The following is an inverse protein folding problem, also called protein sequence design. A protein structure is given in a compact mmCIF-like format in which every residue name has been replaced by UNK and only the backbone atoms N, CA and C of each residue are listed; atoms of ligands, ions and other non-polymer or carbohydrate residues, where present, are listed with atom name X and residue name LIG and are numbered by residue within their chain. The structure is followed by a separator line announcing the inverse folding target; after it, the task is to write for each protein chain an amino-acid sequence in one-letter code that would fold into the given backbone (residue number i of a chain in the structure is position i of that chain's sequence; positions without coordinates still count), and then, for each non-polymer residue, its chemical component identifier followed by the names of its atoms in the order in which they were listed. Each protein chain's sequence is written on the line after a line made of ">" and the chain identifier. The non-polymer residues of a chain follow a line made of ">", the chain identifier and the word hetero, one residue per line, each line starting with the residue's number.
data_IF_900238365530
#
_entry.id   IF_900238365530
#
_cell.length_a   1.000
_cell.length_b   1.000
_cell.length_c   1.000
_cell.angle_alpha   90.00
_cell.angle_beta   90.00
_cell.angle_gamma   90.00
#
_symmetry.space_group_name_H-M   'P 1'
#
loop_
_entity.id
_entity.type
_entity.pdbx_description
1 polymer ?
#
# COMPACT_ATOMS: atom_id res chain seq x y z
N UNK A 1 -14.60 -8.45 -19.88
CA UNK A 1 -15.42 -7.36 -19.67
C UNK A 1 -15.55 -7.00 -17.95
N UNK A 2 -14.19 -5.95 -17.84
CA UNK A 2 -14.66 -5.15 -16.24
C UNK A 2 -15.83 -4.71 -16.40
N UNK A 3 -16.42 -5.02 -15.35
CA UNK A 3 -18.15 -4.28 -14.39
C UNK A 3 -17.36 -3.34 -13.42
N UNK A 4 -17.70 -2.34 -13.42
CA UNK A 4 -17.50 -1.64 -12.45
C UNK A 4 -18.56 -1.43 -11.29
N UNK A 5 -18.36 -1.64 -9.79
CA UNK A 5 -19.56 -1.07 -9.28
C UNK A 5 -20.00 0.48 -8.65
N UNK A 6 -21.02 0.85 -8.93
CA UNK A 6 -21.62 2.00 -8.52
C UNK A 6 -22.49 2.20 -7.26
N UNK A 7 -22.72 3.33 -7.00
CA UNK A 7 -24.24 3.08 -6.21
C UNK A 7 -24.21 4.69 -6.17
N UNK A 8 -25.81 4.75 -6.55
CA UNK A 8 -27.04 5.47 -7.22
C UNK A 8 -26.89 6.82 -6.12
N UNK A 9 -26.26 7.70 -6.48
CA UNK A 9 -26.34 9.31 -5.70
C UNK A 9 -27.98 10.17 -5.66
N UNK A 10 -28.25 9.20 -6.54
CA UNK A 10 -29.91 9.73 -7.14
C UNK A 10 -30.84 8.87 -7.53
N UNK A 11 -32.26 8.86 -7.69
CA UNK A 11 -32.56 7.81 -8.33
C UNK A 11 -32.05 8.11 -9.75
N UNK A 12 -31.40 6.74 -9.96
CA UNK A 12 -31.26 6.36 -11.62
C UNK A 12 -31.74 5.58 -12.70
N UNK A 13 -31.75 6.33 -13.50
CA UNK A 13 -32.77 5.88 -14.73
C UNK A 13 -31.66 4.62 -15.36
N UNK A 14 -32.67 3.36 -15.50
CA UNK A 14 -31.29 2.54 -16.53
C UNK A 14 -32.75 2.21 -17.56
N UNK A 15 -31.83 2.46 -18.83
CA UNK A 15 -32.10 2.58 -19.92
C UNK A 15 -31.59 1.68 -20.68
N UNK A 16 -32.48 0.22 -21.24
CA UNK A 16 -31.66 -0.52 -22.44
C UNK A 16 -31.77 0.07 -23.40
N UNK A 17 -30.87 -0.19 -24.87
CA UNK A 17 -30.86 0.21 -25.75
C UNK A 17 -30.44 -0.63 -26.80
N UNK A 18 -30.91 -2.44 -27.12
CA UNK A 18 -30.49 -3.65 -27.63
C UNK A 18 -29.67 -3.99 -26.37
N UNK A 19 -28.44 -4.42 -26.72
CA UNK A 19 -27.66 -5.17 -25.50
C UNK A 19 -26.80 -4.39 -24.95
N UNK A 20 -26.83 -2.93 -24.75
CA UNK A 20 -26.27 -2.03 -24.30
C UNK A 20 -27.33 -1.40 -23.02
N UNK A 21 -26.76 -1.44 -21.98
CA UNK A 21 -27.80 -0.86 -20.51
C UNK A 21 -26.48 0.42 -20.49
N UNK A 22 -27.73 1.31 -19.91
CA UNK A 22 -27.51 2.49 -19.72
C UNK A 22 -27.54 2.85 -18.15
N UNK A 23 -27.11 3.50 -17.43
CA UNK A 23 -27.54 4.13 -15.89
C UNK A 23 -27.09 5.67 -16.40
N UNK A 24 -28.37 6.33 -16.11
CA UNK A 24 -28.35 8.16 -16.58
C UNK A 24 -29.16 8.73 -14.98
N UNK A 25 -28.55 9.64 -13.96
CA UNK A 25 -29.05 10.11 -13.21
C UNK A 25 -30.37 10.86 -13.46
N UNK A 26 -31.26 10.96 -12.81
CA UNK A 26 -32.55 11.07 -12.76
C UNK A 26 -32.87 13.03 -13.41
N UNK A 27 -31.84 13.24 -12.73
CA UNK A 27 -31.49 15.05 -12.83
C UNK A 27 -31.32 15.35 -14.03
N UNK A 28 -30.48 14.14 -14.94
CA UNK A 28 -29.67 13.97 -16.59
C UNK A 28 -30.72 13.29 -17.82
N UNK A 29 -31.50 12.46 -16.61
CA UNK A 29 -32.22 11.49 -17.85
C UNK A 29 -33.29 12.00 -18.59
N UNK A 30 -33.46 13.21 -18.65
CA UNK A 30 -34.42 13.70 -19.25
C UNK A 30 -35.91 13.37 -19.30
N UNK A 31 -36.84 13.25 -20.19
CA UNK A 31 -37.95 12.66 -20.34
C UNK A 31 -38.14 11.28 -20.04
N UNK A 32 -38.36 10.68 -18.83
CA UNK A 32 -38.48 9.73 -18.60
C UNK A 32 -38.85 8.60 -18.77
N UNK A 33 -39.18 7.33 -19.82
CA UNK A 33 -39.63 5.97 -20.59
C UNK A 33 -40.65 5.57 -19.73
N UNK A 34 -41.69 5.21 -20.08
CA UNK A 34 -42.54 4.08 -19.27
C UNK A 34 -41.36 2.40 -19.72
N UNK A 35 -40.43 2.00 -20.53
CA UNK A 35 -39.53 1.36 -20.44
C UNK A 35 -38.53 1.62 -19.57
N UNK A 36 -38.32 2.89 -19.02
CA UNK A 36 -37.20 2.89 -18.18
C UNK A 36 -37.41 2.23 -16.73
N UNK A 37 -36.36 1.90 -16.35
CA UNK A 37 -36.41 1.37 -14.88
C UNK A 37 -35.84 2.23 -13.96
N UNK A 38 -36.41 2.73 -12.61
CA UNK A 38 -36.07 3.29 -11.96
C UNK A 38 -35.03 2.71 -10.65
N UNK A 39 -33.26 2.63 -10.54
CA UNK A 39 -33.23 2.92 -9.64
C UNK A 39 -32.81 3.40 -8.20
N UNK A 40 -33.61 3.17 -7.23
CA UNK A 40 -33.30 4.37 -5.62
C UNK A 40 -32.14 4.76 -5.60
N UNK A 41 -32.37 5.76 -5.42
CA UNK A 41 -30.78 6.46 -4.56
C UNK A 41 -30.20 5.58 -3.51
N UNK A 42 -29.24 5.59 -3.22
CA UNK A 42 -28.36 4.47 -2.07
C UNK A 42 -28.33 3.00 -2.83
N UNK A 43 -28.67 2.64 -4.21
CA UNK A 43 -28.63 1.07 -4.95
C UNK A 43 -27.81 0.96 -5.42
N UNK A 44 -26.87 -0.47 -5.71
CA UNK A 44 -25.77 -0.81 -5.97
C UNK A 44 -26.33 -1.50 -7.67
N UNK A 45 -24.90 -0.82 -8.82
CA UNK A 45 -25.42 -1.34 -10.08
C UNK A 45 -23.87 -1.25 -10.30
N UNK A 46 -23.97 -2.27 -11.21
CA UNK A 46 -23.00 -2.17 -12.50
C UNK A 46 -22.64 -1.92 -13.64
N UNK A 47 -21.98 -0.97 -14.22
CA UNK A 47 -21.47 -0.25 -15.27
C UNK A 47 -20.30 -0.30 -16.20
N UNK A 48 -20.52 -0.77 -17.42
CA UNK A 48 -19.20 -0.42 -18.41
C UNK A 48 -18.74 0.88 -19.03
N UNK A 49 -19.78 1.58 -18.71
CA UNK A 49 -19.71 2.77 -19.78
C UNK A 49 -19.02 4.16 -19.10
N UNK A 50 -17.79 4.50 -19.80
CA UNK A 50 -16.31 4.89 -19.24
C UNK A 50 -17.10 6.48 -18.81
N UNK A 51 -18.32 7.10 -19.22
CA UNK A 51 -18.77 8.47 -18.58
C UNK A 51 -19.62 8.31 -17.43
N UNK A 52 -19.59 7.40 -16.54
CA UNK A 52 -20.15 7.41 -15.18
C UNK A 52 -18.49 7.60 -14.06
N UNK A 53 -17.43 6.94 -14.86
CA UNK A 53 -16.46 7.34 -14.15
C UNK A 53 -15.73 8.81 -13.98
N UNK A 54 -16.51 9.61 -14.93
CA UNK A 54 -16.44 11.51 -15.33
C UNK A 54 -17.08 11.60 -14.04
N UNK A 55 -18.05 10.67 -13.81
CA UNK A 55 -19.31 11.76 -13.04
C UNK A 55 -19.02 11.31 -11.64
N UNK A 56 -18.66 10.41 -11.13
CA UNK A 56 -18.34 10.09 -9.36
C UNK A 56 -16.73 10.11 -9.15
N UNK A 57 -15.51 10.79 -10.33
CA UNK A 57 -14.75 10.98 -10.38
C UNK A 57 -13.44 9.26 -9.96
N UNK A 58 -14.12 7.94 -9.94
CA UNK A 58 -13.34 6.91 -9.66
C UNK A 58 -12.75 6.17 -10.45
N UNK A 59 -11.56 6.64 -10.85
CA UNK A 59 -10.89 6.06 -11.82
C UNK A 59 -9.96 5.02 -10.78
N UNK A 60 -10.18 3.86 -11.13
CA UNK A 60 -8.95 2.76 -10.49
C UNK A 60 -7.66 3.09 -11.63
N UNK A 61 -6.58 2.83 -11.19
CA UNK A 61 -5.34 3.06 -11.79
C UNK A 61 -4.88 1.49 -11.99
N UNK A 62 -4.43 1.44 -13.68
CA UNK A 62 -4.53 -0.24 -14.08
C UNK A 62 -2.93 -0.22 -13.27
N UNK A 63 -2.63 -1.71 -12.90
CA UNK A 63 -1.70 -2.47 -12.47
C UNK A 63 -0.34 -2.00 -12.81
N UNK A 64 -0.05 -2.21 -13.73
CA UNK A 64 1.15 -2.05 -14.56
C UNK A 64 1.33 -0.09 -14.53
N UNK A 65 0.42 0.35 -14.57
CA UNK A 65 1.00 1.69 -14.32
C UNK A 65 1.35 2.09 -12.59
N UNK A 66 0.34 1.53 -11.43
CA UNK A 66 0.52 1.70 -10.31
C UNK A 66 2.54 1.00 -9.85
N UNK A 67 2.31 -0.16 -10.16
CA UNK A 67 3.30 -1.08 -10.61
C UNK A 67 4.71 -0.26 -10.63
N UNK A 68 4.46 0.73 -11.67
CA UNK A 68 5.87 1.68 -12.83
C UNK A 68 5.65 2.63 -11.86
N UNK A 69 4.53 3.62 -10.93
CA UNK A 69 4.69 4.65 -9.91
C UNK A 69 5.71 4.43 -9.01
N UNK A 70 4.91 3.06 -8.21
CA UNK A 70 6.03 2.79 -7.11
C UNK A 70 7.73 2.15 -7.16
N UNK A 71 7.94 1.51 -8.25
CA UNK A 71 8.87 1.25 -8.23
C UNK A 71 9.87 2.37 -8.63
N UNK A 72 9.30 3.05 -9.75
CA UNK A 72 10.24 4.38 -9.78
C UNK A 72 10.41 5.81 -9.02
N UNK A 73 9.38 5.56 -7.77
CA UNK A 73 9.47 6.45 -6.63
C UNK A 73 10.00 5.77 -5.18
N UNK A 74 9.46 4.83 -4.98
CA UNK A 74 9.08 3.47 -3.26
C UNK A 74 10.63 3.07 -3.36
N UNK A 75 11.13 2.48 -4.63
CA UNK A 75 11.68 1.48 -4.69
C UNK A 75 13.37 2.42 -5.32
N UNK A 76 13.58 3.42 -5.59
CA UNK A 76 14.18 4.15 -5.78
C UNK A 76 15.19 4.71 -4.33
N UNK A 77 14.04 5.24 -3.76
CA UNK A 77 14.52 5.76 -2.40
C UNK A 77 15.17 4.34 -1.55
N UNK A 78 14.16 3.36 -1.26
CA UNK A 78 14.71 2.19 -0.66
C UNK A 78 15.94 2.13 -1.47
N UNK A 79 16.40 1.78 -2.27
CA UNK A 79 17.69 1.57 -3.05
C UNK A 79 19.06 2.54 -2.98
N UNK A 80 18.47 4.03 -2.65
CA UNK A 80 19.54 4.78 -1.87
C UNK A 80 20.41 4.87 -0.76
N UNK A 81 19.14 4.32 0.25
CA UNK A 81 19.29 4.15 1.48
C UNK A 81 20.06 2.94 1.75
N UNK A 82 19.58 1.52 1.09
CA UNK A 82 20.60 0.84 0.93
C UNK A 82 21.94 0.69 0.23
N UNK A 83 21.89 1.78 -0.58
CA UNK A 83 23.91 1.85 -0.81
C UNK A 83 24.47 2.59 0.28
N UNK A 84 23.77 3.44 1.13
CA UNK A 84 24.41 3.83 2.34
C UNK A 84 24.44 2.75 3.11
N UNK A 85 23.89 2.11 3.82
CA UNK A 85 24.09 0.45 4.80
C UNK A 85 24.92 -0.20 4.14
N UNK A 86 24.89 -0.27 2.92
CA UNK A 86 25.92 -1.19 2.30
C UNK A 86 27.61 -0.56 2.45
N UNK A 87 27.84 0.35 2.23
CA UNK A 87 29.17 1.61 2.22
C UNK A 87 29.38 1.18 4.25
N UNK A 88 28.26 1.13 5.21
CA UNK A 88 28.79 1.12 6.39
C UNK A 88 29.16 -0.29 6.96
N UNK A 89 28.35 -1.31 6.22
CA UNK A 89 28.61 -2.67 6.75
C UNK A 89 29.86 -3.30 5.82
N UNK A 90 29.72 -2.87 4.41
CA UNK A 90 31.21 -3.60 3.55
C UNK A 90 32.59 -3.56 4.48
N UNK A 91 33.18 -2.85 5.42
CA UNK A 91 33.90 -2.99 5.98
C UNK A 91 34.05 -4.46 6.60
N UNK A 92 33.15 -4.50 7.27
CA UNK A 92 32.87 -5.67 8.32
C UNK A 92 32.74 -7.03 7.45
N UNK A 93 31.78 -6.71 6.26
CA UNK A 93 31.92 -8.20 5.33
C UNK A 93 33.35 -8.52 4.68
N UNK A 94 34.33 -7.72 4.57
CA UNK A 94 35.51 -7.66 4.49
C UNK A 94 36.37 -8.71 5.62
N UNK A 95 36.24 -8.21 6.86
CA UNK A 95 36.86 -8.53 8.01
C UNK A 95 36.37 -10.19 8.33
N UNK A 96 34.94 -10.16 7.90
CA UNK A 96 34.15 -11.73 8.37
C UNK A 96 34.77 -12.61 6.96
N UNK A 97 34.98 -11.69 5.81
CA UNK A 97 35.60 -12.90 4.49
C UNK A 97 36.67 -13.50 5.20
N UNK A 98 37.49 -12.73 5.84
CA UNK A 98 39.12 -12.78 6.32
C UNK A 98 38.97 -13.73 8.24
N UNK A 99 37.96 -14.51 8.23
CA UNK A 99 37.75 -14.53 9.65
C UNK A 99 38.18 -15.94 9.71
N UNK A 100 39.04 -16.32 10.46
CA UNK A 100 40.40 -17.45 11.10
C UNK A 100 39.55 -18.43 11.42
N UNK A 101 38.62 -17.87 12.93
CA UNK A 101 37.92 -18.62 13.75
C UNK A 101 36.24 -18.44 13.75
N UNK A 102 35.30 -19.39 14.32
CA UNK A 102 34.09 -19.65 14.23
C UNK A 102 33.39 -18.33 15.20
N UNK A 103 34.58 -18.05 16.11
CA UNK A 103 33.72 -17.00 17.47
C UNK A 103 33.90 -15.76 16.85
N UNK A 104 34.67 -15.07 15.96
CA UNK A 104 34.71 -14.35 15.34
C UNK A 104 34.31 -13.98 14.50
N UNK A 105 33.89 -15.09 13.95
CA UNK A 105 32.85 -14.83 12.82
C UNK A 105 31.63 -15.12 13.10
N UNK A 106 30.98 -15.36 13.91
CA UNK A 106 29.48 -15.26 14.83
C UNK A 106 29.81 -14.00 15.78
N UNK A 107 30.83 -13.21 15.83
CA UNK A 107 30.87 -11.72 16.74
C UNK A 107 29.73 -11.04 15.11
N UNK A 108 30.91 -10.93 14.09
CA UNK A 108 30.78 -10.07 12.74
C UNK A 108 29.42 -10.12 12.84
N UNK A 109 28.45 -11.65 12.33
CA UNK A 109 27.73 -12.05 12.00
C UNK A 109 26.67 -11.21 12.93
N UNK A 110 26.79 -11.28 13.79
CA UNK A 110 25.90 -10.40 14.83
C UNK A 110 25.68 -9.14 14.74
N UNK A 111 27.20 -8.43 14.79
CA UNK A 111 27.10 -7.27 14.70
C UNK A 111 26.22 -6.93 13.44
N UNK A 112 26.81 -7.52 12.43
CA UNK A 112 25.44 -6.85 10.88
C UNK A 112 24.41 -7.13 10.85
N UNK A 113 24.01 -8.41 12.00
CA UNK A 113 22.15 -8.29 12.39
C UNK A 113 21.94 -7.18 12.69
N UNK A 114 22.41 -6.83 13.67
CA UNK A 114 22.44 -5.68 14.85
C UNK A 114 22.21 -4.09 13.62
N UNK A 115 23.20 -4.27 13.15
CA UNK A 115 22.92 -3.31 12.11
C UNK A 115 22.15 -3.21 10.96
N UNK A 116 21.71 -3.89 10.35
CA UNK A 116 20.41 -4.27 9.24
C UNK A 116 19.02 -3.98 10.03
N UNK A 117 19.06 -4.74 11.20
CA UNK A 117 17.60 -4.08 12.09
C UNK A 117 17.90 -2.95 12.99
N UNK A 118 18.43 -2.28 13.03
CA UNK A 118 18.73 -0.84 13.45
C UNK A 118 18.52 -0.08 12.30
N UNK A 119 19.01 -0.56 10.61
CA UNK A 119 18.38 0.60 9.34
C UNK A 119 17.14 -0.08 9.10
N UNK A 120 16.48 -1.10 9.04
CA UNK A 120 15.10 -1.05 9.11
C UNK A 120 14.34 -0.39 9.92
N UNK A 121 14.58 -0.15 11.11
CA UNK A 121 13.63 0.71 12.35
C UNK A 121 13.61 1.75 12.23
N UNK A 122 15.22 2.39 11.75
CA UNK A 122 15.58 3.85 11.82
C UNK A 122 15.48 4.26 10.36
N UNK A 123 15.52 3.29 9.38
CA UNK A 123 15.79 4.51 7.99
C UNK A 123 14.45 3.74 7.30
N UNK A 124 14.02 3.05 7.26
CA UNK A 124 13.18 1.83 6.57
C UNK A 124 11.41 2.55 7.05
N UNK A 125 11.24 2.09 7.89
CA UNK A 125 10.19 2.01 8.82
C UNK A 125 9.63 3.32 9.46
N UNK A 126 10.82 4.16 9.27
CA UNK A 126 10.67 5.92 9.34
C UNK A 126 10.17 6.46 8.37
N UNK A 127 9.76 6.14 7.22
CA UNK A 127 9.47 6.48 5.72
C UNK A 127 8.04 6.80 6.06
N UNK A 128 7.52 7.88 5.36
CA UNK A 128 6.13 7.88 5.25
C UNK A 128 5.79 8.26 3.67
N UNK A 129 4.86 7.27 3.07
CA UNK A 129 4.05 6.97 2.22
C UNK A 129 2.99 7.46 2.52
N UNK A 130 2.66 8.93 1.46
CA UNK A 130 1.22 9.07 1.73
C UNK A 130 0.59 9.31 0.12
N UNK A 131 -0.69 8.90 -0.28
CA UNK A 131 -1.89 9.18 -0.91
C UNK A 131 -2.67 9.87 -0.48
N UNK A 132 -2.91 11.31 -0.96
CA UNK A 132 -4.09 11.92 -0.80
C UNK A 132 -5.40 11.91 -1.69
N UNK A 133 -5.43 11.52 -2.29
CA UNK A 133 -6.87 10.63 -3.08
C UNK A 133 -6.58 8.94 -3.33
N UNK A 134 -6.59 8.24 -1.87
CA UNK A 134 -6.34 6.95 -2.53
C UNK A 134 -7.33 6.53 -3.13
N UNK A 135 -8.49 6.84 -2.88
CA UNK A 135 -9.32 5.69 -3.36
C UNK A 135 -9.80 4.08 -2.74
N UNK A 136 -9.71 3.65 -3.28
CA UNK A 136 -9.33 2.37 -2.61
C UNK A 136 -8.20 1.69 -2.13
N UNK A 137 -6.66 2.08 -2.16
CA UNK A 137 -5.99 2.03 -1.42
C UNK A 137 -5.13 1.35 -2.44
N UNK A 138 -5.08 0.87 -3.83
CA UNK A 138 -4.18 0.27 -4.59
C UNK A 138 -2.65 0.57 -4.38
N UNK A 139 -2.60 1.50 -4.31
CA UNK A 139 -0.99 2.76 -4.23
C UNK A 139 -0.71 2.05 -2.81
N UNK A 140 -1.24 2.14 -2.41
CA UNK A 140 -0.74 1.58 -0.66
C UNK A 140 -0.88 0.61 -0.41
N UNK A 141 -1.63 -0.38 -0.68
CA UNK A 141 -1.17 -1.75 -0.93
C UNK A 141 -0.13 -2.13 -2.10
N UNK A 142 0.03 -1.61 -2.62
CA UNK A 142 1.21 -2.20 -3.63
C UNK A 142 2.75 -1.18 -2.85
N UNK A 143 2.22 -0.40 -2.50
CA UNK A 143 4.29 0.32 -1.53
C UNK A 143 3.68 -0.30 -0.62
N UNK A 144 3.35 -1.19 0.28
CA UNK A 144 3.46 -2.11 1.60
C UNK A 144 4.31 -3.14 0.53
N UNK A 145 3.53 -3.80 -0.31
CA UNK A 145 4.27 -5.18 -0.68
C UNK A 145 5.66 -4.92 -1.17
N UNK A 146 5.76 -3.87 -1.70
CA UNK A 146 7.60 -3.38 -2.27
C UNK A 146 8.29 -2.79 -0.52
N UNK A 147 8.19 -2.57 -0.03
CA UNK A 147 8.86 -2.27 1.20
C UNK A 147 8.73 -2.86 2.32
N UNK A 148 7.74 -4.02 2.54
CA UNK A 148 8.09 -5.03 3.50
C UNK A 148 8.56 -6.21 2.51
N UNK A 149 8.82 -6.74 1.08
CA UNK A 149 9.96 -7.26 0.80
C UNK A 149 11.31 -7.12 0.40
N UNK A 150 11.35 -5.79 0.34
CA UNK A 150 12.51 -4.91 0.37
C UNK A 150 13.46 -5.40 1.85
N UNK A 151 12.71 -5.20 3.19
CA UNK A 151 12.83 -5.67 3.97
C UNK A 151 13.23 -7.08 4.37
N UNK A 152 12.31 -7.87 3.55
CA UNK A 152 12.74 -9.09 3.39
C UNK A 152 14.29 -9.95 2.92
N UNK A 153 13.77 -8.67 1.79
CA UNK A 153 15.05 -9.23 0.67
C UNK A 153 16.31 -9.02 1.60
N UNK A 154 16.65 -8.01 2.08
CA UNK A 154 17.99 -7.51 2.61
C UNK A 154 17.97 -8.34 4.45
N UNK A 155 16.93 -8.65 4.99
CA UNK A 155 17.15 -9.48 5.91
C UNK A 155 17.85 -10.93 5.56
N UNK A 156 17.35 -11.67 4.31
CA UNK A 156 17.86 -12.58 3.98
C UNK A 156 18.89 -12.61 3.00
N UNK A 157 19.28 -11.60 2.35
CA UNK A 157 20.49 -11.31 1.85
C UNK A 157 21.82 -11.46 2.57
N UNK A 158 21.74 -10.98 3.92
CA UNK A 158 22.31 -10.79 4.55
C UNK A 158 22.33 -11.07 6.01
N UNK A 159 23.00 -11.93 7.08
CA UNK A 159 24.78 -12.41 6.56
C UNK A 159 24.47 -13.54 6.00
N UNK A 160 24.85 -14.08 4.86
CA UNK A 160 25.22 -15.76 4.53
C UNK A 160 26.60 -16.06 4.13
N UNK A 161 26.62 -17.18 4.91
CA UNK A 161 28.30 -17.60 4.14
C UNK A 161 27.85 -18.77 3.84
N UNK A 162 29.01 -19.38 2.38
CA UNK A 162 28.82 -20.60 1.74
C UNK A 162 28.24 -22.08 2.60
N UNK A 163 28.27 -22.22 3.70
CA UNK A 163 28.33 -23.77 4.32
C UNK A 163 26.29 -23.92 5.15
N UNK A 164 25.39 -22.90 4.51
CA UNK A 164 24.44 -22.98 5.44
C UNK A 164 23.31 -22.60 4.23
N UNK A 165 22.33 -23.27 4.18
CA UNK A 165 21.23 -22.35 3.37
C UNK A 165 21.08 -21.37 3.67
N UNK A 166 21.16 -20.41 2.56
CA UNK A 166 20.64 -19.05 2.82
C UNK A 166 19.73 -18.27 3.98
N UNK A 167 20.36 -17.17 4.62
CA UNK A 167 19.54 -16.41 5.22
C UNK A 167 18.51 -17.02 6.35
N UNK A 168 18.59 -17.80 7.23
CA UNK A 168 17.92 -18.46 8.37
C UNK A 168 18.78 -17.85 9.65
N UNK A 169 18.79 -16.61 10.40
CA UNK A 169 19.09 -16.64 11.73
C UNK A 169 17.17 -16.29 12.31
N UNK A 170 17.79 -17.73 13.06
CA UNK A 170 16.07 -18.18 13.72
C UNK A 170 15.50 -17.81 14.59
N UNK A 171 16.69 -16.37 14.63
CA UNK A 171 16.19 -15.15 15.88
C UNK A 171 15.58 -14.11 15.39
N UNK A 172 15.75 -14.10 14.22
CA UNK A 172 15.00 -12.53 13.20
C UNK A 172 13.75 -13.21 12.46
N UNK A 173 13.26 -12.65 12.60
CA UNK A 173 12.08 -13.00 11.91
C UNK A 173 11.25 -12.33 10.51
N UNK A 174 11.58 -13.15 9.34
CA UNK A 174 11.96 -12.45 8.27
C UNK A 174 10.38 -13.12 7.50
N UNK A 175 9.22 -12.83 8.17
CA UNK A 175 7.73 -13.45 7.66
C UNK A 175 7.55 -12.53 7.30
N UNK A 176 6.90 -12.52 5.71
CA UNK A 176 6.53 -11.21 5.12
C UNK A 176 4.93 -10.48 5.32
N UNK A 177 4.15 -11.71 6.24
CA UNK A 177 3.21 -11.13 7.09
C UNK A 177 3.07 -10.19 8.05
N UNK A 178 4.57 -10.16 8.76
CA UNK A 178 4.94 -9.55 9.96
C UNK A 178 5.42 -8.46 9.45
N UNK A 179 6.49 -8.16 8.32
CA UNK A 179 6.64 -6.81 7.55
C UNK A 179 5.37 -6.15 7.01
N UNK A 180 5.28 -6.88 6.38
CA UNK A 180 3.76 -5.75 6.10
C UNK A 180 2.78 -5.22 6.46
N UNK A 181 2.99 -6.22 7.99
CA UNK A 181 2.35 -5.27 9.12
C UNK A 181 2.94 -4.06 9.34
N UNK A 182 3.85 -4.35 10.26
CA UNK A 182 4.76 -2.98 10.11
C UNK A 182 4.83 -2.21 9.39
N UNK A 183 4.53 -2.18 8.36
CA UNK A 183 4.95 -0.69 7.12
C UNK A 183 3.41 -0.13 7.21
N UNK A 184 2.39 -1.04 7.29
CA UNK A 184 1.10 -0.69 7.24
C UNK A 184 0.63 0.15 8.67
N UNK A 185 1.59 -0.12 9.69
CA UNK A 185 1.66 0.57 10.97
C UNK A 185 2.51 1.67 10.77
N UNK A 186 3.50 1.68 10.38
CA UNK A 186 4.58 2.71 10.37
C UNK A 186 4.57 3.84 9.15
N UNK A 187 4.53 3.34 7.70
CA UNK A 187 4.90 3.74 6.90
C UNK A 187 3.65 4.27 6.00
N UNK A 188 2.65 3.72 5.86
CA UNK A 188 1.31 4.11 5.34
C UNK A 188 0.06 4.91 5.61
N UNK A 189 -0.10 6.00 4.87
CA UNK A 189 -0.93 7.01 5.40
C UNK A 189 -1.73 7.46 3.67
N UNK A 190 -3.22 7.66 4.35
CA UNK A 190 -4.14 8.16 2.76
C UNK A 190 -4.87 8.96 3.26
N UNK A 191 -5.41 9.95 2.42
CA UNK A 191 -6.36 10.71 2.86
C UNK A 191 -7.15 10.55 1.42
N UNK A 192 -8.94 10.44 1.48
CA UNK A 192 -9.64 10.57 1.04
C UNK A 192 -10.80 11.12 1.06
N UNK A 193 -11.84 12.26 -0.17
CA UNK A 193 -12.87 12.25 0.31
C UNK A 193 -13.98 11.70 0.49
N UNK A 194 -14.21 10.73 -0.24
CA UNK A 194 -15.49 9.51 -0.13
C UNK A 194 -14.89 8.84 1.46
N UNK A 195 -15.80 8.75 1.93
CA UNK A 195 -15.67 7.85 3.38
C UNK A 195 -15.71 6.01 3.12
N UNK A 196 -16.72 5.89 1.87
CA UNK A 196 -16.48 4.96 1.32
C UNK A 196 -15.49 3.83 0.82
N UNK A 197 -14.17 4.84 0.31
CA UNK A 197 -13.07 5.05 -0.53
C UNK A 197 -12.38 4.64 0.73
N UNK A 198 -12.13 5.29 1.75
CA UNK A 198 -11.61 5.09 3.11
C UNK A 198 -11.94 3.47 3.63
N UNK A 199 -13.16 3.07 3.97
CA UNK A 199 -12.97 2.02 4.59
C UNK A 199 -12.95 0.68 3.23
N UNK A 200 -12.86 1.11 1.95
CA UNK A 200 -12.28 -0.35 1.19
C UNK A 200 -11.04 -0.11 1.41
N UNK A 201 -10.54 1.07 1.16
CA UNK A 201 -8.94 0.66 1.65
C UNK A 201 -8.30 0.03 3.19
N UNK A 202 -9.48 0.68 4.13
CA UNK A 202 -8.88 0.22 5.18
C UNK A 202 -8.70 -1.79 4.87
N UNK A 203 -10.55 -2.26 4.47
CA UNK A 203 -10.12 -3.80 3.92
C UNK A 203 -9.36 -3.66 3.34
N UNK A 204 -8.78 -3.62 2.02
CA UNK A 204 -7.88 -3.66 1.51
C UNK A 204 -6.49 -3.94 2.43
N UNK A 205 -5.85 -2.84 2.96
CA UNK A 205 -4.97 -3.32 3.98
C UNK A 205 -5.03 -4.13 4.77
N UNK A 206 -6.17 -4.48 5.06
CA UNK A 206 -6.36 -5.74 6.77
C UNK A 206 -6.27 -6.83 5.94
N UNK A 207 -6.62 -7.27 4.62
CA UNK A 207 -6.80 -8.61 3.83
C UNK A 207 -5.04 -8.14 3.57
N UNK A 208 -4.20 -7.81 3.08
CA UNK A 208 -3.19 -7.60 2.91
C UNK A 208 -2.48 -7.94 4.03
N UNK A 209 -2.49 -7.10 5.18
CA UNK A 209 -1.84 -7.84 6.78
C UNK A 209 -2.25 -8.64 7.15
N UNK A 210 -2.95 -9.69 6.81
CA UNK A 210 -4.02 -10.53 7.51
C UNK A 210 -2.94 -11.30 7.94
N UNK A 211 -2.59 -11.17 9.36
CA UNK A 211 -1.58 -12.80 9.53
C UNK A 211 -1.76 -13.77 11.20
N UNK A 212 -2.02 -14.53 10.78
CA UNK A 212 -2.68 -15.64 12.32
C UNK A 212 -2.56 -14.98 13.55
N UNK A 213 -3.11 -14.92 14.54
CA UNK A 213 -3.02 -14.73 15.69
C UNK A 213 -2.84 -13.34 16.50
N UNK A 214 -2.47 -12.25 15.43
CA UNK A 214 -2.70 -10.65 16.23
C UNK A 214 -4.07 -10.25 15.80
N UNK A 215 -5.10 -9.58 16.80
CA UNK A 215 -6.40 -8.86 16.74
C UNK A 215 -5.82 -7.75 15.95
N UNK A 216 -6.78 -6.44 14.95
CA UNK A 216 -6.88 -5.58 14.21
C UNK A 216 -7.26 -4.47 14.71
N UNK A 217 -6.30 -3.69 15.68
CA UNK A 217 -6.78 -2.05 16.20
C UNK A 217 -6.14 -0.99 15.63
N UNK A 218 -5.42 -1.30 14.61
CA UNK A 218 -4.63 -0.32 14.32
C UNK A 218 -4.34 0.81 13.10
N UNK A 219 -5.31 0.05 12.05
CA UNK A 219 -5.63 0.77 10.99
C UNK A 219 -6.45 2.21 11.16
N UNK A 220 -7.19 2.69 12.41
CA UNK A 220 -7.89 4.12 12.37
C UNK A 220 -7.26 5.54 11.90
N UNK A 221 -5.77 5.06 12.42
CA UNK A 221 -5.68 6.53 12.54
C UNK A 221 -4.73 6.76 11.44
N UNK A 222 -4.08 6.03 10.26
CA UNK A 222 -3.22 6.31 9.11
C UNK A 222 -4.16 6.69 8.12
N UNK A 223 -5.45 6.08 7.95
CA UNK A 223 -6.47 6.60 6.92
C UNK A 223 -7.40 7.54 7.03
N UNK A 224 -7.69 8.44 6.46
CA UNK A 224 -8.66 9.43 7.03
C UNK A 224 -9.40 10.17 6.10
N UNK A 225 -10.41 10.42 6.30
CA UNK A 225 -11.81 10.83 5.20
C UNK A 225 -11.19 12.57 5.53
N UNK A 226 -11.21 13.22 4.41
CA UNK A 226 -10.83 14.52 3.84
C UNK A 226 -10.65 15.26 2.80
N UNK A 227 -10.76 16.12 2.77
CA UNK A 227 -10.89 17.06 1.49
C UNK A 227 -8.84 17.65 1.57
N UNK A 228 -8.35 17.08 0.53
CA UNK A 228 -6.91 17.22 0.46
C UNK A 228 -6.65 18.65 -0.25
N UNK A 229 -7.49 18.99 -0.84
CA UNK A 229 -7.43 20.74 -1.62
C UNK A 229 -7.72 21.75 -1.02
N UNK A 230 -8.23 21.27 0.93
CA UNK A 230 -8.71 22.48 1.71
C UNK A 230 -7.59 22.51 2.84
N UNK A 231 -7.00 20.70 2.90
CA UNK A 231 -6.13 20.32 4.01
C UNK A 231 -5.12 21.11 4.02
N UNK A 232 -4.18 21.93 2.75
CA UNK A 232 -3.16 21.98 2.87
C UNK A 232 -2.75 23.57 3.71
N UNK A 233 -3.60 24.22 4.65
CA UNK A 233 -3.70 24.91 5.62
C UNK A 233 -2.30 24.27 7.18
N UNK A 234 -1.51 24.30 6.85
CA UNK A 234 -0.58 24.12 8.10
C UNK A 234 -0.49 23.35 9.05
N UNK A 235 -1.84 22.17 9.37
CA UNK A 235 -2.48 21.90 10.51
C UNK A 235 -2.09 20.38 10.21
N UNK A 236 -2.71 20.12 8.91
CA UNK A 236 -2.30 18.34 8.41
C UNK A 236 -1.39 17.47 8.37
N UNK A 237 -0.01 18.43 8.28
CA UNK A 237 1.23 17.80 8.35
C UNK A 237 1.59 17.38 9.74
N UNK A 238 0.92 17.76 10.74
CA UNK A 238 1.63 17.71 12.30
C UNK A 238 1.50 16.18 12.72
N UNK A 239 0.25 15.47 11.88
CA UNK A 239 -0.50 14.45 12.39
C UNK A 239 0.57 13.26 11.62
N UNK A 240 1.56 13.20 10.71
CA UNK A 240 2.53 12.16 10.40
C UNK A 240 3.73 12.48 10.72
N UNK A 241 3.81 12.93 11.76
CA UNK A 241 5.30 13.54 12.70
C UNK A 241 4.91 12.89 14.35
N UNK A 242 3.79 11.99 14.46
CA UNK A 242 3.63 11.59 15.46
C UNK A 242 3.45 10.20 16.08
#
# INVERSE_FOLDING_TARGET
>A
MEHNLFIAEENTIIRKSGNKIRFIPESKAGKIRRSDTILPKGKVYFSEDAKERKLTGSYYTPEDVVEYIVKNTVDVLLEEKKKELIKEIEPVLKELDSAINESERRRLELFIDDKILKFVEEKILSLSVLDPTMGSGHFLVNATNHIANFIVEILNEYPCLPDRQPGYNSEIDSNPGLWRRRVVEDCIYGVDLNPLAVELAKLCLWITTAFKEKPLSFLNHHLKQGNALVGVRRYFLSWMKS
#
